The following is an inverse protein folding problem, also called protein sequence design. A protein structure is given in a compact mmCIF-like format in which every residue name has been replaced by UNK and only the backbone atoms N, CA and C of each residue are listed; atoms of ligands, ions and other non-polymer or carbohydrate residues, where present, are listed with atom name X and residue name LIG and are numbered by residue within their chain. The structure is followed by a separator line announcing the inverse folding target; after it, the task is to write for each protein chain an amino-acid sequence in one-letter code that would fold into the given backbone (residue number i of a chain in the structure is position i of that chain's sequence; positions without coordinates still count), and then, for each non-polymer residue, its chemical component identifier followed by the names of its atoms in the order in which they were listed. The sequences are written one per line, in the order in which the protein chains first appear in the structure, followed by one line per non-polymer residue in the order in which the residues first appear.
data_IF_185788700913
#
_entry.id   IF_185788700913
#
_cell.length_a   1.000
_cell.length_b   1.000
_cell.length_c   1.000
_cell.angle_alpha   90.00
_cell.angle_beta   90.00
_cell.angle_gamma   90.00
#
_symmetry.space_group_name_H-M   'P 1'
#
loop_
_entity.id
_entity.type
_entity.pdbx_description
1 polymer ?
#
# COMPACT_ATOMS: atom_id res chain seq x y z
N UNK A 1 -2.96 -8.05 -12.99
CA UNK A 1 -1.44 -7.21 -13.35
C UNK A 1 -1.62 -6.17 -14.35
N UNK A 2 -2.08 -6.49 -15.74
CA UNK A 2 -2.46 -5.14 -16.45
C UNK A 2 -3.09 -4.16 -15.80
N UNK A 3 -4.45 -4.30 -15.05
CA UNK A 3 -5.55 -3.62 -14.31
C UNK A 3 -4.68 -2.19 -13.87
N UNK A 4 -3.78 -3.20 -12.59
CA UNK A 4 -3.20 -2.46 -11.41
C UNK A 4 -1.83 -1.50 -12.10
N UNK A 5 -1.49 -2.21 -13.15
CA UNK A 5 -0.60 -1.16 -13.78
C UNK A 5 -0.89 0.13 -14.60
N UNK A 6 -2.13 -0.17 -15.13
CA UNK A 6 -2.94 1.14 -16.05
C UNK A 6 -3.71 2.42 -14.82
N UNK A 7 -4.15 1.36 -13.46
CA UNK A 7 -4.38 2.24 -12.45
C UNK A 7 -3.39 2.79 -12.06
N UNK A 8 -1.86 2.24 -11.26
CA UNK A 8 -0.82 2.91 -10.75
C UNK A 8 -0.38 3.96 -11.92
N UNK A 9 -0.76 4.49 -13.27
CA UNK A 9 -0.29 5.23 -14.00
C UNK A 9 -1.22 6.24 -14.62
N UNK A 10 -2.60 6.31 -14.01
CA UNK A 10 -3.26 7.05 -14.08
C UNK A 10 -3.60 7.95 -12.67
N UNK A 11 -2.97 7.31 -11.61
CA UNK A 11 -2.43 7.80 -10.49
C UNK A 11 -1.43 8.86 -10.63
N UNK A 12 -0.54 8.12 -11.13
CA UNK A 12 0.94 8.81 -11.09
C UNK A 12 0.48 9.94 -12.16
N UNK A 13 -0.15 10.09 -13.33
CA UNK A 13 -0.50 10.93 -14.19
C UNK A 13 -1.25 12.84 -13.38
N UNK A 14 -2.31 12.10 -12.18
CA UNK A 14 -2.86 12.51 -11.41
C UNK A 14 -2.28 13.63 -10.88
N UNK A 15 -1.52 12.79 -10.12
CA UNK A 15 -0.48 13.24 -9.26
C UNK A 15 0.58 14.60 -9.74
N UNK A 16 1.01 14.17 -10.81
CA UNK A 16 2.07 15.07 -11.72
C UNK A 16 1.44 15.85 -11.92
N UNK A 17 0.05 16.01 -12.78
CA UNK A 17 -0.67 17.23 -12.56
C UNK A 17 -1.31 17.99 -11.73
N UNK A 18 -1.56 17.54 -10.45
CA UNK A 18 -2.03 18.28 -9.27
C UNK A 18 -0.74 18.82 -9.26
N UNK A 19 0.46 18.53 -8.34
CA UNK A 19 1.90 18.37 -7.94
C UNK A 19 2.76 19.07 -8.42
N UNK A 20 2.94 19.11 -9.44
CA UNK A 20 4.41 19.04 -10.58
C UNK A 20 5.29 18.70 -9.91
N UNK A 21 4.68 17.15 -9.36
CA UNK A 21 6.07 16.51 -8.69
C UNK A 21 6.33 15.14 -9.15
N UNK A 22 6.92 14.33 -8.76
CA UNK A 22 7.09 13.00 -9.63
C UNK A 22 5.94 12.50 -8.72
N UNK A 23 5.20 10.85 -9.11
CA UNK A 23 4.33 10.19 -8.48
C UNK A 23 4.42 9.80 -7.04
N UNK A 24 3.63 9.68 -6.35
CA UNK A 24 3.78 9.16 -5.25
C UNK A 24 4.51 8.05 -4.96
N UNK A 25 5.09 7.33 -4.68
CA UNK A 25 5.87 6.29 -4.68
C UNK A 25 5.36 4.83 -4.28
N UNK A 26 3.80 5.07 -3.60
CA UNK A 26 2.81 4.04 -3.81
C UNK A 26 2.51 3.49 -5.38
N UNK A 27 2.90 4.66 -6.56
CA UNK A 27 2.40 3.99 -7.79
C UNK A 27 3.44 3.12 -8.03
N UNK A 28 4.92 3.81 -7.97
CA UNK A 28 6.14 2.28 -8.10
C UNK A 28 5.87 1.30 -7.31
N UNK A 29 5.26 1.08 -5.95
CA UNK A 29 4.75 -0.01 -5.28
C UNK A 29 4.15 -0.76 -5.86
N UNK A 30 2.73 -0.28 -6.21
CA UNK A 30 1.64 -0.85 -7.09
C UNK A 30 2.01 -1.31 -8.44
N UNK A 31 3.26 -0.78 -9.14
CA UNK A 31 3.94 -1.34 -10.15
C UNK A 31 4.63 -2.94 -10.28
N UNK A 32 5.53 -2.85 -9.18
CA UNK A 32 5.86 -3.58 -8.65
C UNK A 32 4.96 -4.83 -8.11
N UNK A 33 3.96 -4.75 -7.15
CA UNK A 33 3.28 -5.46 -7.32
C UNK A 33 2.67 -6.32 -8.19
N UNK A 34 1.79 -5.71 -9.48
CA UNK A 34 1.86 -6.06 -10.72
C UNK A 34 2.84 -7.01 -11.04
N UNK A 35 4.22 -7.33 -11.22
CA UNK A 35 5.33 -7.33 -11.34
C UNK A 35 4.83 -9.18 -10.95
N UNK A 36 4.79 -8.88 -9.90
CA UNK A 36 4.43 -10.30 -8.93
C UNK A 36 3.22 -10.62 -9.72
N UNK A 37 2.40 -10.38 -10.01
CA UNK A 37 0.69 -10.76 -10.69
C UNK A 37 1.27 -11.72 -11.84
N UNK A 38 2.37 -11.07 -12.64
CA UNK A 38 2.22 -11.28 -14.15
C UNK A 38 2.98 -12.37 -14.40
N UNK A 39 4.13 -12.71 -13.17
CA UNK A 39 4.97 -13.56 -13.40
C UNK A 39 4.71 -14.80 -13.63
N UNK A 40 4.53 -15.40 -14.93
CA UNK A 40 4.31 -16.54 -15.27
C UNK A 40 5.28 -18.01 -14.77
N UNK A 41 6.45 -17.56 -14.81
CA UNK A 41 7.35 -18.70 -14.32
C UNK A 41 7.25 -18.82 -12.63
N UNK A 42 6.93 -19.43 -12.30
CA UNK A 42 6.92 -20.17 -10.56
C UNK A 42 8.30 -20.12 -10.31
N UNK A 43 9.09 -20.35 -10.77
CA UNK A 43 10.40 -20.76 -10.20
C UNK A 43 11.16 -18.95 -9.99
N UNK A 44 10.69 -17.82 -11.03
CA UNK A 44 11.18 -16.29 -10.86
C UNK A 44 10.25 -15.99 -9.24
N UNK A 45 9.19 -16.21 -9.18
CA UNK A 45 8.16 -15.89 -8.39
C UNK A 45 9.09 -15.49 -7.03
N UNK A 46 9.87 -16.51 -6.51
CA UNK A 46 10.15 -16.00 -5.10
C UNK A 46 11.41 -14.95 -5.32
N UNK A 47 12.32 -14.71 -6.67
CA UNK A 47 13.27 -14.10 -6.82
C UNK A 47 12.88 -12.54 -7.08
N UNK A 48 11.51 -12.06 -7.65
CA UNK A 48 10.73 -11.18 -7.52
C UNK A 48 9.96 -10.75 -6.67
N UNK A 49 9.49 -11.35 -5.84
CA UNK A 49 9.15 -11.62 -4.49
C UNK A 49 10.03 -10.96 -3.22
N UNK A 50 11.51 -11.47 -3.45
CA UNK A 50 12.35 -11.15 -2.70
C UNK A 50 12.95 -9.55 -2.87
N UNK A 51 12.86 -9.44 -4.60
CA UNK A 51 13.17 -8.48 -5.01
C UNK A 51 12.25 -6.92 -4.46
N UNK A 52 11.12 -7.42 -4.54
CA UNK A 52 9.42 -6.71 -4.16
C UNK A 52 10.03 -5.97 -2.40
N UNK A 53 10.61 -7.22 -1.72
CA UNK A 53 10.47 -7.04 -0.33
C UNK A 53 12.09 -6.54 -0.20
N UNK A 54 12.68 -6.52 -1.04
CA UNK A 54 14.62 -5.47 -0.58
C UNK A 54 13.76 -3.72 -1.11
N UNK A 55 13.14 -3.72 -2.08
CA UNK A 55 12.18 -2.25 -2.12
C UNK A 55 11.17 -1.81 -1.22
N UNK A 56 10.75 -2.59 -0.57
CA UNK A 56 9.58 -2.49 0.60
C UNK A 56 10.00 -3.02 1.62
N UNK A 57 10.54 -3.25 2.17
CA UNK A 57 11.42 -3.86 3.65
C UNK A 57 10.15 -4.24 4.72
N UNK A 58 9.65 -2.91 4.58
CA UNK A 58 8.37 -2.63 6.35
C UNK A 58 7.09 -3.09 5.21
N UNK A 59 7.02 -4.01 4.33
CA UNK A 59 5.47 -4.76 4.23
C UNK A 59 5.35 -6.02 5.21
N UNK A 60 4.29 -5.86 5.66
CA UNK A 60 3.80 -6.78 6.94
C UNK A 60 3.60 -8.02 5.69
N UNK A 61 3.69 -9.34 6.46
CA UNK A 61 3.90 -10.95 5.50
C UNK A 61 2.88 -11.17 5.57
N UNK A 62 1.07 -10.34 5.78
CA UNK A 62 -0.27 -10.83 5.72
C UNK A 62 -0.32 -9.86 4.56
N UNK A 63 0.08 -8.58 3.62
CA UNK A 63 0.21 -8.40 3.04
C UNK A 63 1.03 -8.82 1.63
N UNK A 64 1.53 -9.25 1.89
CA UNK A 64 2.79 -9.96 0.92
C UNK A 64 2.15 -11.09 0.58
N UNK A 65 1.57 -11.99 1.45
CA UNK A 65 0.90 -13.12 1.48
C UNK A 65 -0.15 -13.20 0.68
N UNK A 66 -0.86 -12.11 1.26
CA UNK A 66 -2.30 -12.02 0.29
C UNK A 66 -2.56 -11.50 -1.34
N UNK A 67 -1.15 -10.70 -1.37
CA UNK A 67 -0.50 -10.08 -2.82
C UNK A 67 -0.16 -11.33 -3.74
N UNK A 68 0.36 -12.36 -2.96
CA UNK A 68 0.74 -14.02 -3.63
C UNK A 68 -0.22 -14.32 -4.03
N UNK A 69 -0.90 -14.82 -2.87
CA UNK A 69 -2.64 -15.72 -3.18
C UNK A 69 -3.19 -15.01 -4.31
N UNK A 70 -3.56 -13.83 -4.50
CA UNK A 70 -4.32 -13.18 -5.29
C UNK A 70 -3.96 -13.86 -7.20
N UNK A 71 -2.75 -14.63 -7.14
CA UNK A 71 -2.51 -15.70 -8.06
C UNK A 71 -3.45 -16.53 -8.25
N UNK A 72 -3.90 -16.79 -9.29
CA UNK A 72 -4.56 -18.38 -9.75
C UNK A 72 -3.49 -19.73 -9.23
N UNK A 73 -2.72 -19.81 -9.98
CA UNK A 73 -1.33 -20.34 -10.11
C UNK A 73 -0.85 -20.55 -8.80
N UNK A 74 -0.97 -20.39 -7.46
CA UNK A 74 -0.30 -20.27 -6.13
C UNK A 74 -1.38 -20.68 -5.10
N UNK A 75 -1.56 -21.46 -4.24
CA UNK A 75 -2.29 -21.45 -3.11
C UNK A 75 -1.61 -21.15 -1.76
N UNK A 76 -2.83 -20.75 -0.80
CA UNK A 76 -2.62 -20.21 0.39
C UNK A 76 -1.38 -20.26 0.83
N UNK A 77 -0.91 -21.40 1.23
CA UNK A 77 0.32 -22.55 1.90
C UNK A 77 1.54 -21.80 1.23
N UNK A 78 1.65 -22.29 -0.34
CA UNK A 78 2.66 -21.80 -0.89
C UNK A 78 3.35 -20.29 -0.83
N UNK A 79 2.07 -19.62 -0.94
CA UNK A 79 1.89 -17.96 -0.53
C UNK A 79 2.29 -17.62 0.45
N UNK A 80 2.10 -17.93 1.57
CA UNK A 80 2.77 -18.03 2.82
C UNK A 80 4.23 -18.48 2.91
N UNK A 81 4.40 -19.17 2.35
CA UNK A 81 6.14 -19.71 2.69
C UNK A 81 6.53 -18.70 1.67
N UNK A 82 6.57 -18.75 0.11
CA UNK A 82 7.09 -17.77 -0.56
C UNK A 82 7.25 -16.38 0.41
N UNK A 83 5.91 -15.84 1.14
CA UNK A 83 5.87 -14.56 1.67
C UNK A 83 7.15 -14.58 2.46
N UNK A 84 7.04 -15.88 4.05
CA UNK A 84 8.58 -15.50 4.72
C UNK A 84 9.58 -15.51 4.60
N UNK A 85 9.81 -16.72 3.49
CA UNK A 85 11.24 -16.80 3.00
C UNK A 85 11.88 -15.17 2.62
N UNK A 86 10.79 -15.02 1.41
CA UNK A 86 11.15 -13.17 0.98
C UNK A 86 11.80 -11.97 1.96
N UNK A 87 10.40 -12.31 3.16
CA UNK A 87 10.81 -11.46 4.28
C UNK A 87 12.55 -11.64 5.07
N UNK A 88 12.35 -13.12 5.43
CA UNK A 88 13.48 -13.80 6.17
C UNK A 88 15.14 -12.98 5.56
N UNK A 89 14.75 -13.01 3.94
CA UNK A 89 15.98 -12.56 3.40
C UNK A 89 15.94 -10.89 3.82
N UNK A 90 14.78 -10.26 3.75
CA UNK A 90 14.90 -8.84 3.50
C UNK A 90 15.48 -8.56 5.12
N UNK A 91 15.74 -9.41 6.07
CA UNK A 91 15.69 -9.03 7.35
C UNK A 91 17.05 -7.82 7.75
N UNK A 92 18.16 -7.68 6.62
CA UNK A 92 18.97 -7.48 7.02
C UNK A 92 19.05 -5.73 5.93
N UNK A 93 17.87 -5.54 5.59
CA UNK A 93 17.27 -4.41 4.62
C UNK A 93 17.44 -3.09 5.33
N UNK A 94 17.96 -2.03 4.89
CA UNK A 94 17.92 -0.95 5.58
C UNK A 94 16.05 -0.26 5.80
N UNK A 95 15.81 0.69 6.44
CA UNK A 95 14.26 0.78 6.55
C UNK A 95 14.08 1.71 5.13
N UNK A 96 12.61 1.16 4.94
CA UNK A 96 12.29 1.84 3.22
C UNK A 96 11.89 2.98 3.80
N UNK A 97 11.55 3.61 2.44
CA UNK A 97 11.04 5.22 2.66
C UNK A 97 9.80 5.35 3.71
N UNK A 98 10.26 6.85 3.89
CA UNK A 98 9.44 7.23 5.22
C UNK A 98 8.10 6.74 4.87
N UNK A 99 7.44 7.18 3.76
CA UNK A 99 5.97 7.26 3.14
C UNK A 99 6.11 6.31 3.29
N UNK A 100 6.28 4.96 2.56
CA UNK A 100 6.38 3.63 2.72
C UNK A 100 6.09 3.04 4.12
N UNK A 101 6.78 3.14 4.81
CA UNK A 101 6.69 3.18 6.51
C UNK A 101 5.22 3.27 6.90
N UNK A 102 4.61 4.53 6.84
CA UNK A 102 3.77 5.15 7.41
C UNK A 102 2.62 4.34 6.77
N UNK A 103 2.51 4.31 5.15
CA UNK A 103 1.53 3.27 4.50
C UNK A 103 1.04 2.18 5.14
N UNK A 104 2.63 1.05 5.03
CA UNK A 104 2.38 -0.23 5.80
C UNK A 104 1.63 -0.02 7.14
N UNK A 105 2.14 0.76 8.09
CA UNK A 105 1.50 0.98 9.15
C UNK A 105 0.55 0.98 9.22
N UNK A 106 -0.50 1.94 8.35
CA UNK A 106 -1.67 1.92 8.65
C UNK A 106 -2.40 0.91 7.93
N UNK A 107 -1.75 0.05 6.86
CA UNK A 107 -2.33 -1.37 6.63
C UNK A 107 -3.06 -2.41 7.72
N UNK A 108 -1.78 -2.47 8.64
CA UNK A 108 -2.00 -3.26 9.80
C UNK A 108 -2.80 -2.99 10.93
N UNK A 109 -3.34 -2.14 10.72
CA UNK A 109 -4.50 -1.29 11.56
C UNK A 109 -6.06 -1.78 11.32
N UNK A 110 -6.17 -2.29 10.49
CA UNK A 110 -6.89 -3.01 9.93
C UNK A 110 -8.31 -2.05 9.52
N UNK A 111 -7.97 -0.50 8.86
CA UNK A 111 -8.71 -0.09 8.05
C UNK A 111 -10.43 0.69 8.92
N UNK A 112 -10.43 0.07 10.26
CA UNK A 112 -11.15 0.75 11.29
C UNK A 112 -10.75 2.19 11.63
N UNK A 113 -9.88 2.64 11.73
CA UNK A 113 -9.37 4.24 12.13
C UNK A 113 -8.77 4.80 11.94
N UNK A 114 -8.29 4.57 10.08
CA UNK A 114 -7.39 5.06 9.32
C UNK A 114 -6.81 6.58 9.55
N UNK A 115 -7.47 7.09 9.67
CA UNK A 115 -7.53 8.99 9.98
C UNK A 115 -7.83 9.78 11.41
N UNK A 116 -7.93 9.44 12.53
CA UNK A 116 -8.31 10.10 14.07
C UNK A 116 -8.16 11.82 14.09
N UNK A 117 -6.73 12.00 13.51
CA UNK A 117 -6.99 13.45 12.69
C UNK A 117 -7.55 13.79 11.83
N UNK A 118 -8.43 13.12 10.73
CA UNK A 118 -9.16 13.69 10.03
C UNK A 118 -10.51 13.59 10.62
N UNK A 119 -11.30 12.74 11.12
CA UNK A 119 -12.38 12.62 12.06
C UNK A 119 -12.13 13.26 13.33
N UNK A 120 -11.25 13.29 13.61
CA UNK A 120 -11.35 14.83 14.95
C UNK A 120 -11.29 16.25 14.21
N UNK A 121 -10.93 16.31 12.90
CA UNK A 121 -11.07 17.86 12.41
C UNK A 121 -12.35 17.72 11.82
N UNK A 122 -12.61 16.97 11.41
CA UNK A 122 -14.08 16.74 10.64
C UNK A 122 -15.23 16.78 11.98
N UNK A 123 -15.09 15.68 12.97
CA UNK A 123 -15.86 16.17 14.20
C UNK A 123 -16.09 18.04 14.74
N UNK A 124 -14.80 18.41 14.72
CA UNK A 124 -14.35 19.97 15.09
C UNK A 124 -15.19 20.93 14.22
N UNK A 125 -14.90 20.68 12.82
CA UNK A 125 -15.36 21.52 11.57
C UNK A 125 -16.88 21.22 11.57
N UNK A 126 -18.01 19.99 12.33
CA UNK A 126 -19.53 20.02 11.95
C UNK A 126 -19.85 20.68 13.07
N UNK A 127 -18.93 20.41 14.74
CA UNK A 127 -19.34 21.14 16.18
C UNK A 127 -19.31 22.63 15.86
N UNK A 128 -18.38 23.29 15.03
CA UNK A 128 -18.68 24.43 15.01
C UNK A 128 -19.60 25.08 13.57
N UNK A 129 -19.65 24.16 12.74
CA UNK A 129 -20.72 24.80 12.02
C UNK A 129 -22.40 24.75 12.72
N UNK A 130 -22.80 23.45 13.70
CA UNK A 130 -23.65 23.86 14.04
C UNK A 130 -23.94 24.68 15.51
N UNK A 131 -23.08 25.05 15.78
CA UNK A 131 -22.53 25.94 16.90
C UNK A 131 -23.33 27.57 16.40
N UNK A 132 -22.55 27.72 14.78
CA UNK A 132 -22.75 28.60 14.55
C UNK A 132 -24.11 29.29 13.90
N UNK A 133 -24.38 28.17 13.15
CA UNK A 133 -26.18 28.14 12.98
C UNK A 133 -27.06 28.35 14.14
N UNK A 134 -26.74 27.83 15.42
CA UNK A 134 -27.85 28.00 16.32
C UNK A 134 -27.87 29.64 16.80
N UNK A 135 -26.61 30.16 16.72
CA UNK A 135 -26.52 31.84 17.45
C UNK A 135 -26.61 32.44 16.35
N UNK A 136 -27.20 32.11 15.28
CA UNK A 136 -27.55 32.83 14.18
C UNK A 136 -29.13 32.97 13.74
N UNK A 137 -29.97 32.51 14.77
CA UNK A 137 -31.21 31.91 14.85
C UNK A 137 -32.04 33.21 15.59
N UNK A 138 -31.78 33.96 16.58
CA UNK A 138 -32.17 34.71 17.35
C UNK A 138 -31.72 36.19 16.72
#
# INVERSE_FOLDING_TARGET
AERLREDSEKIEELFSRFLERSGPMITSCLRAAADILDLRDKTLLTLETSQFVRKYPDIHAELLTALINSREDVNAKEAKAIADEALDNGKFNPKGDKDMVKLFSFCRLGGRRTLPALEETMQNMFATLVFTTTRGAH
#
